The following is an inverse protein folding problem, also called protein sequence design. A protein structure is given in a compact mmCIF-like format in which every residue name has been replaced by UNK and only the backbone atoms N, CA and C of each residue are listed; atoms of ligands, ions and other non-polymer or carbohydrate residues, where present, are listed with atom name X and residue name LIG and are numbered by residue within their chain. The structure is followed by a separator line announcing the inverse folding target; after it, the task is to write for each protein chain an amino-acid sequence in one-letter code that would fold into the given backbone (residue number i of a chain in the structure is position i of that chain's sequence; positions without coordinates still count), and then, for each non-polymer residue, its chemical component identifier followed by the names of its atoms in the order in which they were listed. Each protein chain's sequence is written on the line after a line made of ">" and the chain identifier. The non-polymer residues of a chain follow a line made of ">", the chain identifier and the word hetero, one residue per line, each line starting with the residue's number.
data_IF_031377000095
#
_entry.id   IF_031377000095
#
_cell.length_a   1.000
_cell.length_b   1.000
_cell.length_c   1.000
_cell.angle_alpha   90.00
_cell.angle_beta   90.00
_cell.angle_gamma   90.00
#
_symmetry.space_group_name_H-M   'P 1'
#
loop_
_entity.id
_entity.type
_entity.pdbx_description
1 polymer ?
#
# COMPACT_ATOMS: atom_id res chain seq x y z
N UNK A 1 -4.81 8.97 -8.12
CA UNK A 1 -6.31 9.05 -8.03
C UNK A 1 -6.57 9.54 -6.81
N UNK A 2 -7.75 10.01 -6.68
CA UNK A 2 -8.70 10.46 -5.37
C UNK A 2 -10.63 10.78 -6.14
N UNK A 3 -10.82 10.12 -5.42
CA UNK A 3 -12.23 9.49 -6.28
C UNK A 3 -13.34 10.61 -5.42
N UNK A 4 -12.88 11.29 -3.84
CA UNK A 4 -13.74 12.16 -3.52
C UNK A 4 -13.71 13.95 -4.58
N UNK A 5 -12.31 13.96 -5.04
CA UNK A 5 -12.27 15.47 -6.01
C UNK A 5 -12.07 15.13 -7.08
N UNK A 6 -12.77 13.39 -7.40
CA UNK A 6 -12.66 13.11 -9.33
C UNK A 6 -11.11 13.55 -9.99
N UNK A 7 -10.18 13.25 -8.83
CA UNK A 7 -8.85 13.69 -9.53
C UNK A 7 -8.21 11.78 -9.89
N UNK A 8 -8.28 12.14 -11.55
CA UNK A 8 -7.84 10.88 -12.21
C UNK A 8 -6.18 11.72 -12.72
N UNK A 9 -5.04 10.58 -12.12
CA UNK A 9 -3.82 11.12 -13.37
C UNK A 9 -3.63 9.78 -13.75
N UNK A 10 -4.14 8.77 -13.69
CA UNK A 10 -3.85 7.31 -14.21
C UNK A 10 -3.51 7.53 -15.53
N UNK A 11 -2.71 6.26 -16.44
CA UNK A 11 -2.87 6.39 -18.16
C UNK A 11 -3.94 5.00 -18.28
N UNK A 12 -4.22 4.79 -16.94
CA UNK A 12 -4.81 2.86 -16.94
C UNK A 12 -6.51 3.59 -17.55
N UNK A 13 -6.89 3.64 -18.92
CA UNK A 13 -8.20 3.88 -19.38
C UNK A 13 -8.88 2.45 -19.03
N UNK A 14 -10.54 3.06 -18.51
CA UNK A 14 -11.92 2.34 -17.91
C UNK A 14 -11.66 1.91 -16.75
N UNK A 15 -10.72 2.64 -15.96
CA UNK A 15 -11.18 2.67 -14.23
C UNK A 15 -12.10 3.08 -13.58
N UNK A 16 -13.06 2.18 -13.63
CA UNK A 16 -14.26 2.74 -12.62
C UNK A 16 -13.62 3.45 -11.58
N UNK A 17 -14.27 5.01 -11.31
CA UNK A 17 -13.46 6.01 -9.30
C UNK A 17 -15.10 5.67 -8.99
N UNK A 18 -14.91 4.39 -7.75
CA UNK A 18 -15.96 3.81 -7.20
C UNK A 18 -15.78 4.33 -5.67
N UNK A 19 -16.25 5.72 -5.17
CA UNK A 19 -16.10 5.84 -3.86
C UNK A 19 -15.82 4.56 -2.54
N UNK A 20 -15.10 5.04 -1.68
CA UNK A 20 -14.84 4.04 -0.68
C UNK A 20 -13.75 4.17 0.36
N UNK A 21 -13.47 3.70 1.58
CA UNK A 21 -12.69 4.33 2.71
C UNK A 21 -11.14 3.74 2.40
N UNK A 22 -10.97 2.90 1.33
CA UNK A 22 -9.63 2.16 1.45
C UNK A 22 -8.95 3.02 0.48
N UNK A 23 -7.33 3.61 0.80
CA UNK A 23 -6.37 4.31 0.09
C UNK A 23 -5.52 2.67 0.01
N UNK A 24 -4.60 3.08 -1.24
CA UNK A 24 -4.28 1.97 -1.87
C UNK A 24 -2.25 2.68 -2.36
N UNK A 25 -1.68 2.34 -1.33
CA UNK A 25 -0.13 2.30 -2.14
C UNK A 25 0.68 1.15 -2.77
N UNK A 26 1.35 1.79 -4.06
CA UNK A 26 1.79 0.96 -4.65
C UNK A 26 2.81 0.77 -5.48
N UNK A 27 4.34 -0.34 -5.39
CA UNK A 27 5.08 0.37 -6.21
C UNK A 27 4.94 -0.13 -7.78
N UNK A 28 3.70 -1.16 -7.96
CA UNK A 28 3.77 -1.44 -9.12
C UNK A 28 2.63 -1.37 -9.94
N UNK A 29 2.81 0.15 -10.98
CA UNK A 29 1.55 0.22 -11.71
C UNK A 29 0.73 -0.35 -12.60
N UNK A 30 1.40 -1.19 -13.06
CA UNK A 30 0.77 -2.48 -14.21
C UNK A 30 -0.12 -3.11 -12.91
N UNK A 31 0.03 -3.76 -12.00
CA UNK A 31 -0.42 -4.46 -10.93
C UNK A 31 -1.35 -4.03 -10.50
N UNK A 32 -1.52 -2.81 -9.82
CA UNK A 32 -1.48 -1.44 -9.25
C UNK A 32 -3.31 -1.50 -10.49
N UNK A 33 -3.15 -1.10 -11.25
CA UNK A 33 -4.17 -0.74 -12.44
C UNK A 33 -4.78 -2.10 -12.04
N UNK A 34 -4.46 -3.57 -12.28
CA UNK A 34 -5.00 -4.56 -12.74
C UNK A 34 -6.17 -4.84 -11.50
N UNK A 35 -5.24 -4.63 -10.19
CA UNK A 35 -6.22 -4.71 -9.02
C UNK A 35 -7.06 -4.32 -8.47
N UNK A 36 -7.39 -2.60 -9.66
CA UNK A 36 -8.31 -1.43 -9.12
C UNK A 36 -8.96 -1.78 -10.21
N UNK A 37 -9.14 -1.99 -11.24
CA UNK A 37 -9.68 -2.91 -12.15
C UNK A 37 -10.57 -4.10 -11.93
N UNK A 38 -10.27 -5.11 -11.57
CA UNK A 38 -10.36 -5.96 -10.74
C UNK A 38 -11.66 -5.35 -9.80
N UNK A 39 -11.23 -5.13 -8.99
CA UNK A 39 -11.80 -4.82 -7.01
C UNK A 39 -13.25 -3.89 -7.96
N UNK A 40 -13.19 -2.97 -8.99
CA UNK A 40 -14.34 -1.50 -9.02
C UNK A 40 -15.48 -2.55 -10.42
N UNK A 41 -14.82 -3.73 -11.29
CA UNK A 41 -15.09 -4.37 -11.52
C UNK A 41 -16.33 -5.53 -11.13
N UNK A 42 -16.60 -5.56 -10.11
CA UNK A 42 -17.33 -7.01 -9.16
C UNK A 42 -18.60 -6.28 -9.36
N UNK A 43 -19.40 -7.71 -8.65
CA UNK A 43 -20.96 -7.40 -9.06
C UNK A 43 -21.47 -6.53 -7.57
N UNK A 44 -20.79 -6.37 -6.72
CA UNK A 44 -20.25 -5.51 -5.88
C UNK A 44 -19.01 -4.84 -5.64
N UNK A 45 -18.92 -3.56 -6.13
CA UNK A 45 -17.81 -3.04 -6.31
C UNK A 45 -17.21 -2.80 -5.17
N UNK A 46 -15.74 -2.94 -4.85
CA UNK A 46 -15.42 -1.52 -4.24
C UNK A 46 -14.45 -0.98 -4.78
N UNK A 47 -14.86 0.19 -3.27
CA UNK A 47 -14.44 1.48 -3.45
C UNK A 47 -13.23 1.57 -2.62
N UNK A 48 -12.26 2.99 -3.35
CA UNK A 48 -11.62 3.66 -2.49
C UNK A 48 -11.67 5.20 -2.89
N UNK A 49 -11.15 5.25 -1.68
CA UNK A 49 -10.76 6.84 -1.32
C UNK A 49 -9.87 7.18 -2.29
N UNK A 50 -8.33 6.79 -2.46
CA UNK A 50 -7.17 7.19 -2.79
C UNK A 50 -6.05 5.82 -3.33
N UNK A 51 -5.53 6.65 -4.61
CA UNK A 51 -4.58 5.56 -4.81
C UNK A 51 -3.33 6.26 -5.02
N UNK A 52 -2.34 5.78 -4.79
CA UNK A 52 -0.79 5.62 -4.77
C UNK A 52 -0.22 5.37 -5.71
N UNK A 53 0.52 5.51 -6.47
CA UNK A 53 1.84 4.95 -7.64
C UNK A 53 3.17 5.60 -6.87
N UNK A 54 3.94 4.67 -6.29
CA UNK A 54 5.06 5.12 -6.14
C UNK A 54 6.24 5.22 -6.85
N UNK A 55 6.25 3.90 -7.55
CA UNK A 55 7.09 3.22 -8.24
C UNK A 55 8.42 2.95 -7.56
N UNK A 56 9.49 3.17 -8.14
CA UNK A 56 10.92 3.26 -7.50
C UNK A 56 11.48 4.17 -6.21
N UNK A 57 10.31 5.15 -6.24
CA UNK A 57 10.23 6.02 -4.55
C UNK A 57 11.27 7.14 -4.98
N UNK A 58 11.63 7.36 -6.20
CA UNK A 58 12.65 8.45 -6.26
C UNK A 58 12.43 10.17 -6.08
N UNK A 59 11.35 10.36 -5.81
CA UNK A 59 11.12 11.69 -5.37
C UNK A 59 9.89 11.03 -4.08
N UNK A 60 8.64 11.03 -4.37
CA UNK A 60 7.44 10.51 -2.83
C UNK A 60 8.26 9.09 -2.64
N UNK A 61 8.24 8.70 -1.30
CA UNK A 61 8.26 7.73 -0.95
C UNK A 61 7.15 7.08 -0.33
N UNK A 62 7.29 5.71 0.23
CA UNK A 62 6.20 5.05 0.85
C UNK A 62 6.01 5.67 1.83
N UNK A 63 6.77 6.15 2.80
CA UNK A 63 6.37 6.85 4.44
C UNK A 63 5.59 7.91 4.40
N UNK A 64 6.04 8.83 3.31
CA UNK A 64 5.12 9.94 2.94
C UNK A 64 3.82 10.02 3.10
N UNK A 65 3.49 8.97 1.40
CA UNK A 65 2.19 8.68 1.97
C UNK A 65 1.18 7.96 3.00
N UNK A 66 1.98 7.24 3.27
CA UNK A 66 1.40 6.41 4.65
C UNK A 66 1.28 7.52 5.37
N UNK A 67 2.14 8.51 5.97
CA UNK A 67 2.13 9.50 7.06
C UNK A 67 0.37 10.40 6.10
N UNK A 68 0.69 10.41 5.12
CA UNK A 68 -0.64 11.51 4.32
C UNK A 68 -1.73 10.53 4.65
N UNK A 69 -2.02 9.12 4.35
CA UNK A 69 -3.16 8.58 4.64
C UNK A 69 -3.56 8.43 6.12
N UNK A 70 -2.39 8.42 6.95
CA UNK A 70 -2.64 8.75 8.35
C UNK A 70 -3.89 9.67 8.15
N UNK A 71 -3.28 10.68 8.62
CA UNK A 71 -4.30 11.92 8.42
C UNK A 71 -5.61 11.94 7.51
N UNK A 72 -5.24 11.65 6.42
CA UNK A 72 -6.56 11.94 5.56
C UNK A 72 -8.09 11.33 6.25
N UNK A 73 -9.01 11.89 6.28
CA UNK A 73 -10.16 11.91 6.96
C UNK A 73 -11.42 10.15 6.49
N UNK A 74 -11.13 10.53 5.03
CA UNK A 74 -11.77 9.71 3.78
C UNK A 74 -10.88 8.10 3.82
N UNK A 75 -9.48 8.37 4.58
CA UNK A 75 -9.09 6.70 4.48
C UNK A 75 -8.98 6.39 5.74
N UNK A 76 -10.08 5.10 5.21
CA UNK A 76 -10.62 4.34 6.67
C UNK A 76 -9.47 2.49 6.79
N UNK A 77 -8.88 2.50 5.79
CA UNK A 77 -8.27 1.47 5.73
C UNK A 77 -7.14 1.44 4.78
N UNK A 78 -5.59 1.02 4.82
CA UNK A 78 -4.31 1.09 4.32
C UNK A 78 -4.14 0.00 3.36
N UNK A 79 -4.30 -0.20 2.36
CA UNK A 79 -3.58 -1.44 1.67
C UNK A 79 -2.66 -1.06 1.20
N UNK A 80 -1.23 -1.86 0.85
CA UNK A 80 0.28 -2.09 0.16
C UNK A 80 0.41 -2.81 -0.51
N UNK A 81 1.03 -3.04 -1.94
CA UNK A 81 1.81 -3.67 -2.46
C UNK A 81 3.38 -2.92 -2.64
N UNK A 82 3.93 -4.04 -2.06
CA UNK A 82 5.35 -3.60 -1.48
C UNK A 82 6.81 -4.81 -2.23
N UNK A 83 7.53 -3.96 -3.09
CA UNK A 83 8.26 -4.58 -3.65
C UNK A 83 10.22 -4.54 -2.81
N UNK A 84 9.81 -3.61 -2.25
CA UNK A 84 11.33 -3.38 -1.17
C UNK A 84 11.06 -1.93 -0.41
N UNK A 85 11.88 -1.83 0.45
CA UNK A 85 11.15 -1.07 2.02
C UNK A 85 12.87 -0.21 2.05
N UNK A 86 12.86 1.01 2.19
CA UNK A 86 14.29 1.66 1.72
C UNK A 86 15.13 1.85 3.36
N UNK A 87 14.26 2.21 4.27
CA UNK A 87 14.17 2.29 5.62
C UNK A 87 13.14 1.42 6.27
N UNK A 88 13.06 0.01 6.19
CA UNK A 88 12.49 -0.84 7.30
C UNK A 88 11.97 -0.54 8.61
N UNK A 89 13.21 0.13 9.50
CA UNK A 89 13.22 0.54 10.88
C UNK A 89 11.55 1.59 10.73
N UNK A 90 12.05 2.29 10.22
CA UNK A 90 11.16 3.60 10.75
C UNK A 90 9.68 3.41 9.91
N UNK A 91 9.59 2.81 8.60
CA UNK A 91 8.54 1.99 7.91
C UNK A 91 7.38 1.33 8.82
N UNK A 92 8.35 0.41 10.00
CA UNK A 92 7.90 -0.44 11.05
C UNK A 92 7.28 0.92 12.02
N UNK A 93 8.05 1.73 12.58
CA UNK A 93 7.23 2.35 14.00
C UNK A 93 6.24 3.54 13.27
N UNK A 94 6.11 3.86 11.58
CA UNK A 94 5.02 4.18 11.00
C UNK A 94 3.97 3.92 11.02
N UNK A 95 4.02 2.22 10.61
CA UNK A 95 3.27 1.49 10.55
C UNK A 95 2.31 0.82 12.11
N UNK A 96 3.02 0.87 12.68
CA UNK A 96 2.58 0.51 14.22
C UNK A 96 1.66 1.86 14.46
N UNK A 97 2.25 2.86 14.41
CA UNK A 97 1.26 3.71 15.10
C UNK A 97 -0.30 4.34 14.27
N UNK A 98 0.03 3.81 13.09
CA UNK A 98 -0.81 3.93 11.91
C UNK A 98 -1.98 2.46 12.11
N UNK A 99 -1.57 1.59 12.53
CA UNK A 99 -2.42 0.60 13.08
C UNK A 99 -3.43 0.82 14.26
N UNK A 100 -2.86 1.58 15.47
CA UNK A 100 -3.86 2.00 16.41
C UNK A 100 -5.16 2.27 16.02
N UNK A 101 -5.20 2.84 14.91
CA UNK A 101 -6.25 3.75 14.78
C UNK A 101 -6.82 2.98 12.95
N UNK A 102 -5.72 3.01 12.11
CA UNK A 102 -6.40 2.48 10.93
C UNK A 102 -6.39 0.89 10.19
N UNK A 103 -6.87 0.22 9.98
CA UNK A 103 -6.32 -1.38 9.72
C UNK A 103 -5.30 -1.07 8.26
N UNK A 104 -4.09 -1.57 8.37
CA UNK A 104 -2.97 -1.42 7.47
C UNK A 104 -2.49 -3.19 7.01
N UNK A 105 -2.83 -3.30 5.48
CA UNK A 105 -2.68 -4.63 4.61
C UNK A 105 -1.78 -4.52 3.98
N UNK A 106 -0.30 -5.39 3.92
CA UNK A 106 0.64 -5.57 3.24
C UNK A 106 0.80 -6.32 2.42
N UNK A 107 0.66 -6.51 0.90
CA UNK A 107 1.72 -7.20 0.35
C UNK A 107 2.83 -7.30 -0.03
N UNK A 108 3.95 -7.77 0.58
CA UNK A 108 5.55 -8.04 0.53
C UNK A 108 5.54 -9.13 -0.75
N UNK A 109 6.21 -8.71 -2.19
CA UNK A 109 6.46 -9.56 -2.65
C UNK A 109 8.43 -9.43 -2.70
N UNK A 110 8.77 -10.31 -3.17
CA UNK A 110 10.18 -10.20 -3.30
C UNK A 110 10.87 -10.90 -2.10
N UNK A 111 11.75 -12.31 -2.14
CA UNK A 111 12.55 -12.51 -1.05
C UNK A 111 13.38 -12.01 -1.06
N UNK A 112 14.21 -10.64 -0.45
CA UNK A 112 15.94 -10.69 -0.50
C UNK A 112 16.67 -11.88 -0.12
N UNK A 113 17.22 -12.83 -0.83
CA UNK A 113 17.73 -13.36 -0.57
C UNK A 113 19.11 -12.64 -0.13
N UNK A 114 18.95 -12.58 0.74
CA UNK A 114 20.28 -11.59 1.89
C UNK A 114 21.57 -12.96 1.80
N UNK A 115 22.53 -11.93 0.74
CA UNK A 115 23.94 -12.62 0.50
C UNK A 115 24.46 -12.21 1.33
N UNK A 116 24.25 -12.62 2.74
CA UNK A 116 25.14 -12.06 3.98
C UNK A 116 26.12 -13.99 3.81
N UNK A 117 27.17 -13.95 3.97
CA UNK A 117 28.45 -14.87 4.19
C UNK A 117 28.12 -14.73 5.98
N UNK A 118 27.61 -15.40 6.42
CA UNK A 118 27.41 -15.80 7.97
C UNK A 118 27.06 -15.25 8.70
N UNK A 119 25.39 -15.17 8.70
CA UNK A 119 24.87 -14.33 9.86
C UNK A 119 23.58 -15.15 9.58
N UNK A 120 22.95 -15.86 10.88
CA UNK A 120 21.64 -16.07 11.23
C UNK A 120 20.51 -14.72 11.43
N UNK A 121 20.16 -13.60 10.70
CA UNK A 121 19.11 -12.95 11.13
C UNK A 121 17.58 -13.42 10.71
N UNK A 122 17.50 -14.13 11.66
CA UNK A 122 15.78 -14.32 11.34
C UNK A 122 15.06 -13.19 12.61
N UNK A 123 14.41 -11.85 11.33
CA UNK A 123 13.70 -11.50 11.62
C UNK A 123 12.53 -12.21 12.16
N UNK A 124 12.44 -11.70 13.48
CA UNK A 124 11.04 -11.89 14.29
C UNK A 124 10.10 -10.72 14.19
N UNK A 125 9.20 -10.90 13.49
CA UNK A 125 8.29 -9.97 13.53
C UNK A 125 7.20 -10.15 14.86
N UNK A 126 6.87 -9.19 15.19
CA UNK A 126 6.36 -9.24 16.65
C UNK A 126 5.22 -10.00 16.01
N UNK A 127 4.79 -11.08 17.44
CA UNK A 127 3.82 -12.38 17.13
C UNK A 127 1.77 -11.81 16.34
N UNK A 128 1.58 -10.49 16.14
CA UNK A 128 0.95 -9.57 16.42
C UNK A 128 1.01 -9.41 14.35
N UNK A 129 1.76 -9.83 13.81
CA UNK A 129 1.97 -10.03 12.20
C UNK A 129 1.33 -11.49 11.66
N UNK A 130 0.61 -11.49 11.89
CA UNK A 130 -0.28 -13.15 11.20
C UNK A 130 0.05 -13.31 9.64
N UNK A 131 0.72 -13.60 9.36
CA UNK A 131 1.13 -13.72 7.57
C UNK A 131 -0.51 -14.94 7.41
N UNK A 132 -1.26 -13.93 6.74
CA UNK A 132 -2.30 -14.95 6.17
C UNK A 132 -1.98 -14.92 4.52
N UNK A 133 -1.43 -16.29 4.38
CA UNK A 133 -1.59 -17.08 3.23
C UNK A 133 -2.19 -17.96 2.54
#
# INVERSE_FOLDING_TARGET
>A
MNTKNHLDTTFAAGIRQVPGGMSVISQSGALGASIMMFATNQAVPMGFAKWAHVGNQSDVDVLEVMEYYRDDPDTKAIAMYMEGINNARQFLQVAQSICQEKPVIILKVGAERSRTRGGRFAHRFPGWFRQYL
#
